data_IF_791371606778
#
_entry.id   IF_791371606778
#
_cell.length_a   1.000
_cell.length_b   1.000
_cell.length_c   1.000
_cell.angle_alpha   90.00
_cell.angle_beta   90.00
_cell.angle_gamma   90.00
#
_symmetry.space_group_name_H-M   'P 1'
#
loop_
_entity.id
_entity.type
_entity.pdbx_description
1 polymer ?
#
# COMPACT_ATOMS: atom_id res chain seq x y z
N UNK A 1 -46.52 3.99 26.71
CA UNK A 1 -45.24 2.81 27.09
C UNK A 1 -45.90 1.81 27.63
N UNK A 2 -45.80 0.52 26.53
CA UNK A 2 -45.64 -0.31 27.26
C UNK A 2 -44.68 -1.36 28.26
N UNK A 3 -45.39 -2.02 28.96
CA UNK A 3 -44.33 -2.34 30.11
C UNK A 3 -43.67 -3.35 29.65
N UNK A 4 -42.41 -3.07 30.61
CA UNK A 4 -41.24 -4.70 29.91
C UNK A 4 -41.77 -5.87 30.69
N UNK A 5 -42.36 -6.98 29.31
CA UNK A 5 -42.84 -8.07 29.83
C UNK A 5 -41.94 -8.97 30.67
N UNK A 6 -41.17 -8.63 31.69
CA UNK A 6 -40.21 -9.51 32.48
C UNK A 6 -40.89 -10.98 33.15
N UNK A 7 -40.26 -11.86 32.34
CA UNK A 7 -40.67 -13.42 33.13
C UNK A 7 -40.46 -13.10 35.22
N UNK A 8 -41.16 -14.15 35.38
CA UNK A 8 -40.98 -14.58 37.22
C UNK A 8 -39.69 -14.55 37.65
N UNK A 9 -38.69 -15.14 37.17
CA UNK A 9 -36.92 -15.07 37.13
C UNK A 9 -36.06 -13.53 37.62
N UNK A 10 -36.98 -12.78 36.58
CA UNK A 10 -36.40 -11.32 36.33
C UNK A 10 -36.45 -10.93 37.22
N UNK A 11 -38.10 -10.78 37.66
CA UNK A 11 -38.56 -9.93 39.03
C UNK A 11 -38.09 -10.61 40.32
N UNK A 12 -38.03 -11.39 40.30
CA UNK A 12 -37.06 -12.29 41.65
C UNK A 12 -35.89 -11.25 41.90
N UNK A 13 -35.31 -11.33 40.80
CA UNK A 13 -33.78 -10.97 40.68
C UNK A 13 -33.57 -9.35 41.03
N UNK A 14 -34.47 -8.73 40.49
CA UNK A 14 -34.39 -7.08 40.59
C UNK A 14 -35.08 -6.63 42.06
N UNK A 15 -35.84 -7.54 42.77
CA UNK A 15 -36.06 -7.37 43.86
C UNK A 15 -35.15 -7.59 45.03
N UNK A 16 -34.57 -9.03 44.85
CA UNK A 16 -33.32 -9.63 45.75
C UNK A 16 -32.31 -8.51 45.51
N UNK A 17 -32.23 -7.65 44.22
CA UNK A 17 -30.90 -6.58 44.33
C UNK A 17 -31.48 -4.95 44.61
N UNK A 18 -32.87 -4.88 45.27
CA UNK A 18 -33.21 -3.61 45.19
C UNK A 18 -33.42 -2.35 43.99
N UNK A 19 -33.98 -3.57 42.76
CA UNK A 19 -33.78 -2.64 41.60
C UNK A 19 -35.40 -2.38 41.52
N UNK A 20 -35.76 -0.87 41.27
CA UNK A 20 -36.88 -0.18 41.22
C UNK A 20 -36.99 -0.48 39.75
N UNK A 21 -37.50 -1.08 39.21
CA UNK A 21 -38.29 -1.63 37.86
C UNK A 21 -39.48 -0.46 36.79
N UNK A 22 -40.02 0.52 37.99
CA UNK A 22 -40.86 1.52 37.56
C UNK A 22 -40.27 2.53 37.31
N UNK A 23 -38.88 3.04 37.91
CA UNK A 23 -38.20 4.16 37.82
C UNK A 23 -37.24 3.67 36.60
N UNK A 24 -37.05 2.39 35.70
CA UNK A 24 -36.42 1.92 34.54
C UNK A 24 -37.05 2.85 33.42
N UNK A 25 -36.37 4.08 32.57
CA UNK A 25 -36.08 4.06 31.37
C UNK A 25 -35.32 3.25 30.45
N UNK A 26 -36.49 2.14 30.06
CA UNK A 26 -36.05 1.26 29.08
C UNK A 26 -35.52 1.49 27.95
N UNK A 27 -36.33 2.42 27.05
CA UNK A 27 -35.69 3.01 25.81
C UNK A 27 -34.46 3.54 25.57
N UNK A 28 -33.94 4.31 26.62
CA UNK A 28 -32.96 4.72 27.32
C UNK A 28 -31.99 3.82 27.27
N UNK A 29 -31.99 2.45 28.02
CA UNK A 29 -31.38 1.53 28.20
C UNK A 29 -31.26 0.94 26.64
N UNK A 30 -32.01 0.56 26.20
CA UNK A 30 -32.22 -0.11 24.95
C UNK A 30 -31.37 0.61 23.73
N UNK A 31 -31.44 2.19 24.10
CA UNK A 31 -30.72 3.09 22.89
C UNK A 31 -29.16 3.21 23.40
N UNK A 32 -28.36 3.13 24.60
CA UNK A 32 -27.60 2.89 25.01
C UNK A 32 -26.74 1.53 24.70
N UNK A 33 -27.48 0.20 24.97
CA UNK A 33 -27.18 -1.44 24.75
C UNK A 33 -26.82 -1.34 23.05
N UNK A 34 -27.97 -0.16 21.76
CA UNK A 34 -27.63 -0.32 20.75
C UNK A 34 -26.12 0.39 20.19
N UNK A 35 -25.87 2.13 20.81
CA UNK A 35 -24.77 2.68 20.50
C UNK A 35 -23.69 2.29 20.94
N UNK A 36 -23.47 1.01 22.19
CA UNK A 36 -22.49 -0.13 22.27
C UNK A 36 -21.89 -0.62 21.53
N UNK A 37 -22.90 -1.95 20.92
CA UNK A 37 -22.84 -2.86 20.19
C UNK A 37 -22.41 -1.87 18.93
N UNK A 38 -22.87 -0.78 18.48
CA UNK A 38 -22.22 0.12 17.12
C UNK A 38 -20.87 0.36 17.52
N UNK A 39 -20.62 1.20 18.50
CA UNK A 39 -18.94 1.57 18.58
C UNK A 39 -18.05 0.40 19.02
N UNK A 40 -18.33 -1.34 19.76
CA UNK A 40 -18.09 -2.18 19.85
C UNK A 40 -17.54 -2.74 17.92
N UNK A 41 -19.00 -2.80 17.19
CA UNK A 41 -18.67 -3.24 15.66
C UNK A 41 -17.45 -2.53 14.44
N UNK A 42 -17.48 -0.78 15.10
CA UNK A 42 -16.81 0.34 14.32
C UNK A 42 -14.97 -0.12 15.10
N UNK A 43 -15.52 -0.47 16.42
CA UNK A 43 -13.90 -0.54 16.95
C UNK A 43 -13.37 -2.10 16.34
N UNK A 44 -14.40 -3.28 16.57
CA UNK A 44 -13.60 -4.65 16.06
C UNK A 44 -13.17 -4.58 14.40
N UNK A 45 -14.28 -3.74 13.44
CA UNK A 45 -13.99 -3.17 12.05
C UNK A 45 -12.25 -2.55 11.75
N UNK A 46 -12.15 -1.62 12.51
CA UNK A 46 -10.80 -0.71 12.80
C UNK A 46 -9.57 -2.02 12.95
N UNK A 47 -10.06 -2.83 14.16
CA UNK A 47 -8.79 -3.31 14.42
C UNK A 47 -8.33 -4.55 13.80
N UNK A 48 -9.73 -5.34 12.96
CA UNK A 48 -9.45 -6.15 12.12
C UNK A 48 -9.04 -5.51 10.50
N UNK A 49 -9.25 -4.09 10.33
CA UNK A 49 -8.48 -3.77 8.97
C UNK A 49 -7.19 -3.40 9.57
N UNK A 50 -6.79 -2.64 10.29
CA UNK A 50 -5.15 -2.69 10.88
C UNK A 50 -4.18 -3.60 10.94
N UNK A 51 -5.12 -4.77 11.01
CA UNK A 51 -4.08 -7.01 11.26
C UNK A 51 -4.20 -6.51 9.34
N UNK A 52 -5.08 -6.40 8.55
CA UNK A 52 -5.08 -7.01 7.33
C UNK A 52 -4.07 -6.28 6.63
N UNK A 53 -3.72 -5.04 6.70
CA UNK A 53 -2.93 -4.12 6.56
C UNK A 53 -1.66 -4.30 6.67
N UNK A 54 -1.41 -4.39 8.16
CA UNK A 54 0.07 -4.87 8.53
C UNK A 54 0.47 -5.98 8.00
N UNK A 55 -0.78 -6.98 8.17
CA UNK A 55 -0.43 -8.32 7.00
C UNK A 55 -0.26 -8.20 5.87
N UNK A 56 -0.47 -7.37 5.25
CA UNK A 56 -0.63 -7.38 3.40
C UNK A 56 1.12 -6.48 3.41
N UNK A 57 1.02 -5.27 3.78
CA UNK A 57 2.31 -4.82 3.54
C UNK A 57 3.98 -5.51 4.02
N UNK A 58 3.87 -6.45 5.67
CA UNK A 58 4.77 -7.19 5.82
C UNK A 58 4.72 -8.44 4.98
N UNK A 59 4.05 -8.80 3.64
CA UNK A 59 3.84 -9.63 2.53
C UNK A 59 4.56 -8.80 1.78
N UNK A 60 5.33 -7.96 1.79
CA UNK A 60 5.51 -7.40 0.76
C UNK A 60 7.19 -8.07 0.14
N UNK A 61 7.02 -7.75 -1.53
CA UNK A 61 8.11 -8.44 -2.34
C UNK A 61 9.01 -7.94 -2.16
N UNK A 62 10.25 -7.86 -1.21
CA UNK A 62 11.70 -7.38 -1.28
C UNK A 62 12.43 -8.36 -0.91
N UNK A 63 13.96 -8.10 -1.17
CA UNK A 63 15.06 -8.60 -1.49
C UNK A 63 15.18 -8.94 0.49
N UNK A 64 15.66 -7.35 1.16
CA UNK A 64 15.69 -7.08 1.85
C UNK A 64 14.39 -6.69 3.23
N UNK A 65 14.11 -7.58 4.05
CA UNK A 65 12.97 -7.24 4.34
C UNK A 65 13.32 -6.01 5.41
N UNK A 66 14.56 -5.75 6.16
CA UNK A 66 14.80 -4.39 6.83
C UNK A 66 14.53 -3.30 5.81
N UNK A 67 14.62 -3.42 4.93
CA UNK A 67 14.63 -2.22 4.26
C UNK A 67 13.28 -1.54 4.28
N UNK A 68 12.41 -2.37 4.67
CA UNK A 68 10.96 -1.85 4.98
C UNK A 68 10.79 -1.59 6.05
N UNK A 69 11.52 -0.99 7.08
CA UNK A 69 11.37 -0.24 8.08
C UNK A 69 12.13 1.24 7.81
N UNK A 70 12.42 1.31 6.45
CA UNK A 70 12.72 3.03 6.38
C UNK A 70 12.08 3.79 6.59
N UNK A 71 12.01 5.28 6.88
CA UNK A 71 11.41 5.95 6.98
C UNK A 71 12.13 7.29 6.94
N UNK A 72 11.22 8.14 6.81
CA UNK A 72 11.82 9.90 6.40
C UNK A 72 13.02 10.00 7.32
N UNK A 73 12.92 9.82 8.38
CA UNK A 73 13.93 10.36 9.27
C UNK A 73 15.09 9.76 9.09
N UNK A 74 15.46 8.44 8.35
CA UNK A 74 16.40 8.10 7.72
C UNK A 74 17.18 8.60 6.85
N UNK A 75 16.67 9.53 6.12
CA UNK A 75 17.13 9.61 4.86
C UNK A 75 17.84 11.08 5.06
N UNK A 76 19.62 10.41 4.86
CA UNK A 76 20.55 11.71 5.20
C UNK A 76 20.32 12.77 3.93
N UNK A 77 20.26 13.83 4.12
CA UNK A 77 20.35 14.69 3.24
C UNK A 77 21.92 15.69 3.43
N UNK A 78 22.59 16.00 2.64
CA UNK A 78 24.01 16.33 2.99
C UNK A 78 24.35 17.90 1.90
N UNK A 79 23.17 17.63 0.66
CA UNK A 79 22.81 18.52 -0.27
C UNK A 79 21.34 19.28 -0.33
N UNK A 80 21.56 20.34 -1.60
CA UNK A 80 20.51 20.83 -1.71
C UNK A 80 19.35 20.21 -2.69
N UNK A 81 19.93 19.23 -3.42
CA UNK A 81 18.94 18.51 -4.30
C UNK A 81 18.23 17.73 -3.48
N UNK A 82 19.17 16.76 -2.97
CA UNK A 82 18.88 15.51 -1.57
C UNK A 82 17.38 16.70 -0.82
N UNK A 83 17.37 17.80 -0.46
CA UNK A 83 16.69 18.31 0.30
C UNK A 83 15.02 18.96 -0.31
N UNK A 84 15.63 19.08 -1.80
CA UNK A 84 14.58 19.19 -2.82
C UNK A 84 13.84 17.72 -2.77
N UNK A 85 14.19 16.90 -3.14
CA UNK A 85 13.87 15.71 -3.53
C UNK A 85 13.37 15.30 -2.44
N UNK A 86 13.80 15.49 -1.21
CA UNK A 86 13.49 14.85 0.09
C UNK A 86 11.79 15.10 0.59
N UNK A 87 12.04 16.73 0.13
CA UNK A 87 10.75 17.26 0.87
C UNK A 87 9.35 17.08 -0.43
N UNK A 88 9.86 16.98 -1.76
CA UNK A 88 8.37 16.36 -2.61
C UNK A 88 8.13 15.36 -2.02
N UNK A 89 8.98 14.11 -2.20
CA UNK A 89 8.79 12.77 -1.74
C UNK A 89 7.73 13.25 -0.18
N UNK A 90 7.77 13.95 0.73
CA UNK A 90 7.42 14.19 2.26
C UNK A 90 5.57 15.04 1.48
N UNK A 91 5.85 15.73 0.45
CA UNK A 91 4.50 16.32 0.67
C UNK A 91 3.76 15.46 -0.61
N UNK A 92 4.14 14.56 -1.36
CA UNK A 92 3.44 13.27 -2.05
C UNK A 92 2.81 12.21 -1.03
N UNK A 93 3.67 12.37 0.34
CA UNK A 93 2.89 11.51 1.37
C UNK A 93 1.59 11.90 2.19
N UNK A 94 1.75 13.27 2.33
CA UNK A 94 1.01 14.24 2.65
C UNK A 94 -0.30 14.15 1.91
N UNK A 95 -0.10 14.82 0.75
CA UNK A 95 -1.07 14.40 -0.42
C UNK A 95 -1.71 13.09 -0.57
N UNK A 96 -1.31 12.02 -0.85
CA UNK A 96 -1.79 10.53 -0.57
C UNK A 96 -2.61 10.39 0.58
N UNK A 97 -1.81 10.92 1.86
CA UNK A 97 -2.82 10.39 3.16
C UNK A 97 -3.85 11.67 3.36
N UNK A 98 -3.90 12.81 2.66
CA UNK A 98 -5.40 13.64 2.38
C UNK A 98 -6.06 13.60 1.25
N UNK A 99 -5.62 12.08 0.62
CA UNK A 99 -7.22 11.36 -0.39
C UNK A 99 -6.71 11.68 -1.76
N UNK A 100 -5.36 12.24 -1.87
CA UNK A 100 -4.86 12.47 -2.98
C UNK A 100 -4.61 11.08 -3.97
N UNK A 101 -5.89 10.72 -5.35
CA UNK A 101 -5.13 9.76 -6.30
C UNK A 101 -4.82 10.02 -7.38
N UNK A 102 -3.83 9.62 -7.82
CA UNK A 102 -3.07 9.34 -9.02
C UNK A 102 -1.33 8.20 -8.88
N UNK A 103 -1.29 8.45 -10.00
CA UNK A 103 0.26 7.89 -10.58
C UNK A 103 1.61 9.11 -10.03
N UNK A 104 2.57 8.41 -9.57
CA UNK A 104 3.66 9.03 -8.92
C UNK A 104 5.44 8.22 -9.34
N UNK A 105 5.99 9.59 -10.04
CA UNK A 105 7.39 8.51 -10.42
C UNK A 105 8.66 9.09 -10.33
N UNK A 106 9.45 8.42 -9.47
CA UNK A 106 10.69 8.65 -9.49
C UNK A 106 11.82 8.40 -10.17
N UNK A 107 11.89 9.21 -10.80
CA UNK A 107 13.40 8.71 -11.93
C UNK A 107 14.65 8.95 -11.66
N UNK A 108 15.64 8.24 -11.60
CA UNK A 108 17.08 9.06 -12.09
C UNK A 108 18.05 8.16 -11.24
N UNK A 109 19.48 8.42 -11.08
CA UNK A 109 20.39 7.33 -11.10
C UNK A 109 20.45 6.55 -9.65
N UNK A 110 21.37 5.42 -10.38
CA UNK A 110 21.33 4.51 -9.10
C UNK A 110 21.58 4.86 -7.64
N UNK A 111 20.97 4.56 -6.35
CA UNK A 111 21.62 4.99 -5.58
C UNK A 111 21.49 6.23 -4.60
N UNK A 112 20.54 6.90 -5.60
CA UNK A 112 20.41 8.32 -4.92
C UNK A 112 18.79 8.67 -4.11
N UNK A 113 18.44 6.99 -3.39
CA UNK A 113 17.32 6.70 -2.65
C UNK A 113 15.81 6.92 -3.02
N UNK A 114 15.57 6.73 -4.53
CA UNK A 114 14.45 6.61 -4.57
C UNK A 114 13.91 5.61 -3.80
N UNK A 115 14.51 4.36 -4.05
CA UNK A 115 13.41 3.08 -3.14
C UNK A 115 13.00 3.59 -1.82
N UNK A 116 14.54 3.92 -1.14
CA UNK A 116 13.68 4.86 0.45
C UNK A 116 12.96 5.57 0.40
N UNK A 117 13.00 6.74 -0.39
CA UNK A 117 11.63 7.86 -0.05
C UNK A 117 10.43 6.83 -0.26
N UNK A 118 10.58 5.99 -1.63
CA UNK A 118 9.18 5.50 -1.58
C UNK A 118 8.88 4.47 -0.71
N UNK A 119 9.58 4.02 -0.05
CA UNK A 119 9.33 3.37 1.05
C UNK A 119 9.14 3.85 2.34
N UNK A 120 9.61 4.96 2.75
CA UNK A 120 9.23 5.94 3.73
C UNK A 120 7.96 6.49 3.66
N UNK A 121 7.11 7.22 2.17
CA UNK A 121 6.07 7.23 2.13
C UNK A 121 4.89 6.12 2.52
N UNK A 122 5.07 4.73 1.60
CA UNK A 122 4.16 3.61 2.88
C UNK A 122 4.50 3.78 3.90
N UNK A 123 5.89 4.28 4.83
CA UNK A 123 5.68 3.61 5.88
C UNK A 123 4.75 5.22 6.88
N UNK A 124 4.79 6.27 6.21
CA UNK A 124 4.11 7.41 6.58
C UNK A 124 3.00 7.73 6.61
N UNK A 125 2.40 6.72 5.43
CA UNK A 125 0.89 6.28 5.10
C UNK A 125 -0.15 5.14 5.97
N UNK A 126 1.08 4.33 6.23
CA UNK A 126 0.88 2.85 7.69
C UNK A 126 0.89 3.87 8.99
N UNK A 127 1.18 4.81 8.82
CA UNK A 127 1.17 5.29 10.61
C UNK A 127 0.10 6.41 10.68
N UNK A 128 -0.10 7.39 9.64
CA UNK A 128 -0.76 8.41 9.59
C UNK A 128 -2.31 8.35 8.88
N UNK A 129 -2.79 6.94 8.19
CA UNK A 129 -3.62 6.49 7.81
C UNK A 129 -4.86 5.03 8.20
N UNK A 130 -5.39 5.29 8.87
CA UNK A 130 -6.13 3.26 9.75
C UNK A 130 -7.03 2.85 7.75
N UNK A 131 -7.58 3.56 6.99
CA UNK A 131 -8.11 3.12 5.70
C UNK A 131 -7.15 2.14 4.65
N UNK A 132 -6.04 3.11 4.24
CA UNK A 132 -5.16 2.66 3.15
C UNK A 132 -4.40 1.57 3.07
N UNK A 133 -4.30 0.97 2.60
CA UNK A 133 -3.71 -0.59 2.69
C UNK A 133 -2.19 -0.38 1.87
N UNK A 134 -0.85 -0.56 2.00
CA UNK A 134 0.31 -0.29 1.48
C UNK A 134 0.68 -1.56 0.99
N UNK A 135 1.76 -1.88 -0.28
CA UNK A 135 2.48 -2.49 -0.67
C UNK A 135 3.51 -2.29 -1.55
N UNK A 136 4.77 -2.76 -0.92
CA UNK A 136 5.70 -3.29 -2.19
C UNK A 136 6.22 -4.06 -3.36
N UNK A 137 6.57 -3.91 -3.94
CA UNK A 137 7.07 -5.01 -5.28
C UNK A 137 8.11 -4.27 -5.71
N UNK A 138 9.09 -4.93 -5.25
CA UNK A 138 10.42 -5.22 -6.14
C UNK A 138 9.90 -6.09 -7.79
N UNK A 139 10.09 -4.97 -8.74
CA UNK A 139 9.64 -5.80 -10.56
C UNK A 139 10.29 -7.10 -10.94
N UNK A 140 11.26 -7.14 -10.46
CA UNK A 140 12.52 -7.76 -10.80
C UNK A 140 12.39 -9.25 -10.25
N UNK A 141 12.05 -8.80 -9.02
CA UNK A 141 11.77 -10.37 -8.13
C UNK A 141 10.55 -10.83 -8.77
N UNK A 142 9.28 -9.74 -8.53
CA UNK A 142 7.80 -10.59 -9.28
C UNK A 142 8.22 -10.85 -10.34
N UNK A 143 8.66 -10.54 -11.78
CA UNK A 143 8.90 -11.14 -12.82
C UNK A 143 9.87 -12.60 -12.75
N UNK A 144 10.93 -12.45 -12.27
CA UNK A 144 11.30 -13.62 -12.06
C UNK A 144 10.62 -14.72 -11.13
N UNK A 145 9.94 -14.19 -10.18
CA UNK A 145 8.57 -15.74 -9.17
C UNK A 145 7.88 -16.05 -10.46
N UNK A 146 7.35 -15.17 -10.99
CA UNK A 146 6.47 -15.50 -12.74
C UNK A 146 6.53 -16.75 -13.31
N UNK A 147 8.26 -16.28 -13.93
CA UNK A 147 8.61 -17.36 -14.75
C UNK A 147 8.94 -19.11 -13.93
N UNK A 148 9.55 -18.69 -12.67
CA UNK A 148 9.56 -19.94 -12.36
C UNK A 148 8.30 -20.34 -11.94
N UNK A 149 7.48 -20.06 -11.46
CA UNK A 149 6.25 -20.40 -11.50
C UNK A 149 5.65 -21.22 -12.38
N UNK A 150 6.12 -20.72 -13.62
CA UNK A 150 6.05 -22.03 -15.16
C UNK A 150 5.63 -23.40 -14.70
N UNK A 151 6.84 -23.61 -13.97
CA UNK A 151 7.59 -24.88 -13.99
C UNK A 151 7.44 -25.40 -12.44
N UNK A 152 6.86 -24.48 -11.56
CA UNK A 152 7.05 -24.63 -9.93
C UNK A 152 5.54 -24.29 -9.50
N UNK A 153 4.76 -25.69 -9.37
CA UNK A 153 3.59 -25.26 -8.41
C UNK A 153 3.55 -24.30 -7.31
N UNK A 154 4.81 -24.44 -6.27
CA UNK A 154 4.58 -23.83 -4.89
C UNK A 154 5.02 -22.27 -5.56
N UNK A 155 6.15 -22.05 -6.43
CA UNK A 155 6.47 -21.02 -6.84
C UNK A 155 5.41 -19.55 -7.55
N UNK A 156 4.86 -20.78 -8.72
CA UNK A 156 3.52 -19.87 -9.04
C UNK A 156 2.32 -19.72 -7.82
N UNK A 157 2.43 -20.31 -6.72
CA UNK A 157 1.56 -20.03 -5.64
C UNK A 157 2.10 -18.65 -5.32
N UNK A 158 3.41 -18.53 -4.85
CA UNK A 158 3.65 -17.32 -4.12
C UNK A 158 3.56 -15.95 -5.21
N UNK A 159 4.22 -16.45 -6.34
CA UNK A 159 4.08 -15.29 -7.40
C UNK A 159 2.44 -14.77 -7.87
N UNK A 160 0.99 -15.62 -7.74
CA UNK A 160 -0.60 -15.67 -7.64
C UNK A 160 -0.59 -14.54 -6.50
N UNK A 161 0.44 -15.18 -5.19
CA UNK A 161 0.08 -14.20 -4.10
C UNK A 161 0.60 -12.81 -4.32
N UNK A 162 1.38 -12.76 -4.72
CA UNK A 162 1.84 -11.60 -5.05
C UNK A 162 1.06 -10.66 -5.58
N UNK A 163 0.74 -11.21 -7.34
CA UNK A 163 -0.23 -10.47 -7.91
C UNK A 163 -1.67 -10.11 -7.39
N UNK A 164 -1.86 -11.36 -6.39
CA UNK A 164 -3.21 -10.72 -5.22
C UNK A 164 -2.99 -9.60 -4.98
N UNK A 165 -1.67 -9.26 -3.59
CA UNK A 165 -1.40 -8.38 -2.84
C UNK A 165 -1.42 -6.83 -3.92
N UNK A 166 -0.81 -7.17 -4.63
CA UNK A 166 -0.63 -5.94 -5.79
C UNK A 166 -2.15 -5.45 -6.60
N UNK A 167 -2.97 -6.72 -6.80
CA UNK A 167 -4.11 -6.34 -7.08
C UNK A 167 -4.81 -5.52 -6.20
N UNK A 168 -4.83 -5.95 -4.77
CA UNK A 168 -5.92 -5.59 -3.82
C UNK A 168 -5.45 -4.07 -2.70
N UNK A 169 -3.80 -3.91 -2.66
CA UNK A 169 -3.60 -3.50 -2.24
C UNK A 169 -3.86 -1.30 -2.59
N UNK A 170 -4.64 -0.44 -1.69
CA UNK A 170 -4.76 0.65 -1.93
C UNK A 170 -3.38 1.74 -2.71
N UNK A 171 -2.76 1.11 -1.90
CA UNK A 171 -1.26 1.96 -2.37
C UNK A 171 0.55 1.25 -2.72
N UNK A 172 0.54 0.94 -4.34
CA UNK A 172 1.62 0.01 -4.39
C UNK A 172 2.76 1.00 -4.67
N UNK A 173 3.74 0.76 -4.37
CA UNK A 173 5.27 1.14 -4.57
C UNK A 173 5.76 -0.42 -5.59
N UNK A 174 5.98 0.16 -7.00
CA UNK A 174 6.29 -0.70 -8.00
C UNK A 174 8.06 -0.35 -8.20
N UNK A 175 8.99 -1.10 -7.94
CA UNK A 175 10.24 -0.95 -7.94
C UNK A 175 11.27 -1.11 -8.82
N UNK A 176 12.13 -0.45 -9.18
CA UNK A 176 12.95 -0.51 -9.93
C UNK A 176 12.33 -1.01 -11.53
N UNK A 177 11.58 -0.24 -12.17
CA UNK A 177 10.73 -0.08 -13.42
C UNK A 177 11.78 -0.14 -14.71
N UNK A 178 11.94 -1.00 -15.60
CA UNK A 178 12.51 -0.64 -16.73
C UNK A 178 14.02 -1.60 -16.73
N UNK A 179 14.73 -1.87 -15.22
CA UNK A 179 15.53 -2.68 -15.34
C UNK A 179 15.66 -3.80 -15.80
N UNK A 180 14.58 -5.03 -15.56
CA UNK A 180 14.44 -5.86 -15.72
C UNK A 180 14.80 -6.01 -17.25
N UNK A 181 14.67 -4.96 -18.59
CA UNK A 181 14.67 -4.87 -19.88
C UNK A 181 16.70 -5.48 -19.82
N UNK A 182 17.24 -5.13 -19.05
CA UNK A 182 18.89 -5.01 -19.16
C UNK A 182 18.96 -6.08 -18.77
N UNK A 183 18.06 -7.16 -18.05
CA UNK A 183 18.43 -8.30 -17.55
C UNK A 183 17.92 -9.42 -18.68
N UNK A 184 17.24 -9.11 -19.50
CA UNK A 184 16.87 -10.09 -20.89
C UNK A 184 18.38 -11.11 -21.07
N UNK A 185 17.64 -12.68 -20.56
CA UNK A 185 18.01 -13.47 -21.73
C UNK A 185 17.19 -13.35 -23.11
N UNK A 186 18.36 -13.37 -24.11
CA UNK A 186 18.23 -13.24 -25.41
C UNK A 186 16.99 -13.60 -26.01
N UNK A 187 15.98 -14.15 -25.04
CA UNK A 187 14.51 -14.64 -25.74
C UNK A 187 13.71 -13.78 -26.05
N UNK A 188 12.94 -13.61 -27.18
CA UNK A 188 11.90 -12.67 -27.20
C UNK A 188 10.43 -12.97 -26.12
N UNK A 189 10.44 -14.45 -25.60
CA UNK A 189 9.44 -14.83 -24.93
C UNK A 189 9.87 -14.32 -23.67
N UNK A 190 10.80 -14.58 -22.95
CA UNK A 190 10.62 -13.58 -21.53
C UNK A 190 10.12 -11.97 -21.68
N UNK A 191 10.78 -11.18 -22.53
CA UNK A 191 10.20 -10.30 -22.97
C UNK A 191 8.61 -9.31 -23.56
N UNK A 192 8.29 -10.40 -23.94
CA UNK A 192 6.51 -10.48 -24.24
C UNK A 192 5.50 -11.03 -22.66
N UNK A 193 6.16 -12.09 -22.05
CA UNK A 193 5.91 -12.74 -20.70
C UNK A 193 5.85 -11.61 -19.52
N UNK A 194 6.60 -10.43 -19.66
CA UNK A 194 7.07 -9.22 -18.37
C UNK A 194 5.65 -8.03 -18.69
N UNK A 195 5.65 -7.75 -20.69
CA UNK A 195 4.65 -7.24 -21.00
C UNK A 195 3.21 -7.48 -20.50
N UNK A 196 3.11 -8.29 -20.54
CA UNK A 196 2.15 -9.43 -19.86
C UNK A 196 1.51 -9.05 -18.90
N UNK A 197 2.72 -9.53 -17.83
CA UNK A 197 2.49 -9.16 -16.59
C UNK A 197 2.31 -7.66 -16.20
N UNK A 198 3.38 -6.95 -16.69
CA UNK A 198 3.08 -5.55 -16.37
C UNK A 198 1.66 -5.11 -16.40
N UNK A 199 1.17 -5.24 -18.10
CA UNK A 199 0.09 -4.67 -18.80
C UNK A 199 -1.36 -5.48 -17.77
N UNK A 200 -1.42 -6.69 -17.06
CA UNK A 200 -2.32 -6.80 -16.15
C UNK A 200 -2.20 -6.21 -14.99
N UNK A 201 -1.37 -5.69 -14.25
CA UNK A 201 -0.90 -5.21 -12.98
C UNK A 201 -1.34 -3.86 -13.40
N UNK A 202 -1.04 -2.80 -14.83
CA UNK A 202 -1.60 -1.70 -14.81
C UNK A 202 -2.95 -1.72 -15.28
N UNK A 203 -3.82 -2.34 -15.69
CA UNK A 203 -5.22 -2.83 -15.49
C UNK A 203 -5.96 -2.95 -14.15
N UNK A 204 -5.16 -3.84 -13.60
CA UNK A 204 -5.79 -3.48 -12.23
C UNK A 204 -5.68 -2.75 -11.16
N UNK A 205 -5.15 -1.69 -11.49
CA UNK A 205 -4.99 -0.59 -10.68
C UNK A 205 -4.92 0.50 -11.86
N UNK A 206 -5.73 0.54 -12.48
CA UNK A 206 -6.22 2.07 -13.03
C UNK A 206 -6.84 3.01 -12.85
N UNK A 207 -7.19 2.80 -11.24
CA UNK A 207 -7.86 3.72 -10.04
C UNK A 207 -7.24 3.57 -9.05
N UNK A 208 -5.60 3.29 -8.76
CA UNK A 208 -5.33 3.11 -7.81
C UNK A 208 -4.24 4.10 -7.62
N UNK A 209 -3.65 4.15 -6.48
CA UNK A 209 -2.25 5.03 -6.22
C UNK A 209 -0.95 4.10 -6.33
N UNK A 210 -0.37 4.32 -7.46
CA UNK A 210 0.99 3.92 -7.95
C UNK A 210 1.91 4.72 -7.72
N UNK A 211 3.51 4.18 -6.85
CA UNK A 211 4.86 4.75 -7.29
C UNK A 211 5.31 4.25 -8.17
N UNK A 212 6.26 4.34 -8.73
CA UNK A 212 7.30 3.57 -9.40
C UNK A 212 8.18 4.28 -9.20
N UNK A 213 9.17 3.37 -8.93
CA UNK A 213 11.16 4.13 -9.11
C UNK A 213 11.64 3.65 -10.33
N UNK A 214 12.22 4.47 -11.10
CA UNK A 214 13.00 3.68 -12.23
C UNK A 214 13.96 4.58 -12.81
N UNK A 215 15.43 3.83 -13.14
CA UNK A 215 16.49 4.60 -13.39
C UNK A 215 16.40 5.08 -14.92
N UNK A 216 15.23 4.87 -15.43
CA UNK A 216 14.96 5.25 -16.97
C UNK A 216 14.34 6.82 -17.33
N UNK A 217 14.41 7.25 -18.06
CA UNK A 217 14.06 8.61 -18.49
C UNK A 217 12.52 8.22 -18.98
N UNK A 218 11.70 9.12 -18.76
CA UNK A 218 10.22 9.15 -19.54
C UNK A 218 10.10 8.79 -20.67
N UNK A 219 11.33 9.13 -21.89
CA UNK A 219 11.30 8.38 -23.24
C UNK A 219 11.67 7.24 -23.64
N UNK A 220 13.10 6.77 -22.22
CA UNK A 220 13.03 5.12 -22.41
C UNK A 220 11.83 4.18 -22.11
N UNK A 221 11.02 4.80 -21.16
CA UNK A 221 10.11 4.32 -20.61
C UNK A 221 8.53 4.21 -21.44
N UNK A 222 8.69 4.89 -22.42
CA UNK A 222 7.94 4.83 -23.60
C UNK A 222 8.44 4.17 -25.04
N UNK A 223 9.99 4.07 -24.79
CA UNK A 223 10.29 2.71 -26.13
C UNK A 223 10.39 1.56 -25.45
N UNK A 224 9.97 1.03 -23.94
CA UNK A 224 10.14 0.06 -23.25
C UNK A 224 9.40 -0.61 -23.19
N UNK A 225 7.97 0.06 -22.60
CA UNK A 225 6.96 -0.37 -22.54
C UNK A 225 5.35 0.14 -24.00
N UNK A 226 5.05 0.01 -23.42
CA UNK A 226 3.46 -0.01 -24.71
C UNK A 226 3.15 1.21 -23.82
N UNK A 227 2.30 1.97 -24.89
CA UNK A 227 1.64 3.99 -24.34
C UNK A 227 0.66 3.31 -23.61
N UNK A 228 -0.46 1.76 -23.36
CA UNK A 228 -1.32 1.96 -22.21
C UNK A 228 -0.60 1.48 -21.01
N UNK A 229 0.26 0.83 -20.73
CA UNK A 229 0.80 0.55 -19.68
C UNK A 229 1.50 1.82 -19.30
N UNK A 230 2.20 2.24 -19.38
CA UNK A 230 2.99 3.98 -19.71
C UNK A 230 1.73 5.07 -18.88
N UNK A 231 0.59 4.94 -19.62
CA UNK A 231 -0.43 5.99 -19.46
C UNK A 231 -1.02 5.93 -18.18
N UNK A 232 -0.79 4.34 -17.92
CA UNK A 232 -2.05 4.00 -16.27
C UNK A 232 -1.02 3.69 -15.54
N UNK A 233 0.34 3.85 -15.14
CA UNK A 233 1.34 3.40 -13.87
C UNK A 233 2.15 4.48 -14.36
N UNK A 234 2.63 5.34 -14.76
CA UNK A 234 3.54 6.44 -14.74
C UNK A 234 2.47 7.86 -14.84
N UNK A 235 3.57 8.38 -13.79
CA UNK A 235 2.77 10.24 -13.80
C UNK A 235 2.70 10.94 -14.63
N UNK A 236 2.06 11.55 -14.60
CA UNK A 236 1.17 12.28 -15.83
C UNK A 236 1.58 14.23 -15.46
N UNK A 237 1.55 14.21 -14.10
CA UNK A 237 1.50 15.82 -13.59
C UNK A 237 3.29 15.77 -13.19
N UNK A 238 3.73 16.64 -13.71
CA UNK A 238 4.83 17.28 -13.23
C UNK A 238 5.42 17.07 -11.53
N UNK A 239 4.04 17.68 -10.83
CA UNK A 239 4.12 17.56 -9.76
C UNK A 239 4.26 16.21 -8.88
N UNK A 240 3.61 15.22 -9.55
CA UNK A 240 3.46 13.82 -9.04
C UNK A 240 5.47 13.05 -9.39
N UNK A 241 5.69 13.76 -10.52
CA UNK A 241 7.09 12.99 -10.85
C UNK A 241 8.23 14.27 -9.74
N UNK A 242 9.08 13.19 -9.52
CA UNK A 242 10.52 13.28 -8.49
C UNK A 242 12.12 13.25 -9.64
N UNK A 243 12.86 14.15 -10.20
CA UNK A 243 13.61 13.52 -10.46
C UNK A 243 15.18 13.98 -9.79
N UNK A 244 15.71 12.91 -9.20
CA UNK A 244 16.65 12.06 -8.67
C UNK A 244 17.75 12.60 -9.18
N UNK A 245 18.84 13.59 -8.98
CA UNK A 245 20.00 13.73 -9.87
C UNK A 245 20.56 13.99 -8.83
N UNK A 246 20.47 13.37 -7.35
CA UNK A 246 21.63 13.87 -6.73
C UNK A 246 22.83 12.68 -6.31
N UNK A 247 23.89 13.03 -5.92
CA UNK A 247 25.00 12.16 -5.61
C UNK A 247 24.35 10.56 -5.27
N UNK A 248 24.91 9.75 -5.89
CA UNK A 248 25.13 8.02 -5.50
C UNK A 248 25.02 8.38 -3.32
N UNK A 249 24.30 8.29 -2.72
CA UNK A 249 23.98 7.75 -1.12
C UNK A 249 24.79 6.72 -0.55
N UNK A 250 25.17 5.93 -1.06
CA UNK A 250 25.67 4.52 -1.06
C UNK A 250 26.91 4.46 -0.49
N UNK A 251 27.81 5.78 -0.57
CA UNK A 251 29.40 6.27 0.02
C UNK A 251 29.27 6.98 0.80
N UNK A 252 28.10 7.70 1.33
CA UNK A 252 28.25 8.59 2.02
C UNK A 252 27.83 8.15 3.87
#
# INVERSE_FOLDING_TARGET
MEPLNLDGPMRRIAKKHGIDLSKLDIQKILDARDARKEQEAIRFTQINNQIKKKRLYNSSLISDFEDLSQTFDDFKITDAKQKSEFDKAKNIAERISNGEMGNYTFAGNAGSGKTMLAISILNYINQNNDVKSCYFASFSMLVNENINGINDPGQRRDALRAESCIKNCDVLVLDDLGSETAMKSDTREASDYTQSLLFRIADYRKSKINIVTTNNSSKELQSIYNSKIYSRLIAKKANNAIRFDSKDMRNV
#
